data_IF_060811897879
#
_entry.id   IF_060811897879
#
_cell.length_a   1.000
_cell.length_b   1.000
_cell.length_c   1.000
_cell.angle_alpha   90.00
_cell.angle_beta   90.00
_cell.angle_gamma   90.00
#
_symmetry.space_group_name_H-M   'P 1'
#
loop_
_entity.id
_entity.type
_entity.pdbx_description
1 polymer ?
#
# COMPACT_ATOMS: atom_id res chain seq x y z
N UNK A 1 37.92 -6.36 -2.98
CA UNK A 1 36.96 -6.12 -3.49
C UNK A 1 36.52 -5.37 -2.98
N UNK A 2 36.31 -3.61 -3.20
CA UNK A 2 35.65 -3.30 -1.98
C UNK A 2 34.22 -3.44 -2.03
N UNK A 3 33.25 -4.20 -0.95
CA UNK A 3 31.92 -4.18 -0.77
C UNK A 3 31.31 -2.69 -1.37
N UNK A 4 30.22 -2.82 -2.14
CA UNK A 4 29.43 -1.65 -2.44
C UNK A 4 28.38 -1.63 -1.33
N UNK A 5 28.25 -0.43 -1.05
CA UNK A 5 27.31 0.01 0.26
C UNK A 5 25.91 -0.77 -0.56
N UNK A 6 25.39 -1.04 0.10
CA UNK A 6 23.61 -1.55 -0.30
C UNK A 6 22.96 -0.51 -0.75
N UNK A 7 22.87 0.99 -0.88
CA UNK A 7 22.02 2.09 -1.69
C UNK A 7 23.02 1.81 -2.56
N UNK A 8 24.05 1.84 -3.47
CA UNK A 8 24.86 1.66 -4.42
C UNK A 8 24.88 0.26 -5.37
N UNK A 9 23.43 -0.39 -5.19
CA UNK A 9 23.64 -1.94 -5.21
C UNK A 9 22.32 -1.75 -6.01
N UNK A 10 22.32 -2.83 -6.80
CA UNK A 10 20.81 -2.75 -7.63
C UNK A 10 20.46 -4.22 -7.53
N UNK A 11 19.12 -4.57 -7.17
CA UNK A 11 18.75 -6.12 -6.31
C UNK A 11 19.58 -7.03 -5.68
N UNK A 12 20.37 -6.19 -4.55
CA UNK A 12 21.10 -6.83 -3.79
C UNK A 12 20.49 -7.97 -2.78
N UNK A 13 21.02 -9.23 -2.79
CA UNK A 13 20.69 -10.64 -2.15
C UNK A 13 22.03 -10.57 -1.02
N UNK A 14 22.28 -9.26 -0.52
CA UNK A 14 23.16 -9.50 0.83
C UNK A 14 22.28 -9.10 1.69
N UNK A 15 21.50 -10.28 1.97
CA UNK A 15 20.79 -9.93 3.06
C UNK A 15 21.48 -9.76 4.78
N UNK A 16 22.45 -10.49 4.81
CA UNK A 16 23.55 -10.18 5.78
C UNK A 16 23.59 -8.88 6.31
N UNK A 17 24.24 -8.01 4.90
CA UNK A 17 24.41 -6.63 5.08
C UNK A 17 23.14 -5.86 5.67
N UNK A 18 22.24 -6.16 5.24
CA UNK A 18 21.22 -5.40 5.14
C UNK A 18 20.04 -5.85 6.87
N UNK A 19 20.53 -7.25 7.34
CA UNK A 19 19.87 -7.22 8.39
C UNK A 19 21.29 -6.64 9.30
N UNK A 20 22.13 -6.59 9.07
CA UNK A 20 23.31 -5.70 9.56
C UNK A 20 23.05 -4.03 9.89
N UNK A 21 22.70 -3.66 9.16
CA UNK A 21 22.25 -2.29 8.06
C UNK A 21 21.12 -2.24 9.54
N UNK A 22 19.94 -2.36 9.71
CA UNK A 22 19.06 -2.72 10.06
C UNK A 22 19.20 -2.95 11.82
N UNK A 23 19.86 -3.71 12.23
CA UNK A 23 20.23 -3.75 13.59
C UNK A 23 20.31 -2.72 14.46
N UNK A 24 22.20 -2.08 13.36
CA UNK A 24 22.83 -0.98 14.46
C UNK A 24 23.08 0.28 13.38
N UNK A 25 22.31 0.68 12.64
CA UNK A 25 21.87 1.96 12.42
C UNK A 25 20.82 2.76 14.10
N UNK A 26 21.53 3.58 13.98
CA UNK A 26 20.81 4.51 15.25
C UNK A 26 19.44 5.75 14.41
N UNK A 27 20.15 6.12 13.48
CA UNK A 27 19.34 7.12 13.20
C UNK A 27 18.32 6.42 11.82
N UNK A 28 17.59 5.71 12.10
CA UNK A 28 16.83 4.64 11.11
C UNK A 28 15.10 5.25 10.94
N UNK A 29 14.52 4.83 9.77
CA UNK A 29 12.83 5.27 9.57
C UNK A 29 12.51 4.01 8.58
N UNK A 30 11.81 3.37 9.20
CA UNK A 30 11.62 2.25 8.63
C UNK A 30 9.87 2.41 8.16
N UNK A 31 9.39 2.56 6.95
CA UNK A 31 8.14 2.98 6.29
C UNK A 31 7.77 1.68 5.26
N UNK A 32 6.77 0.89 5.06
CA UNK A 32 6.66 -0.25 4.71
C UNK A 32 5.09 -0.05 4.38
N UNK A 33 4.66 -0.89 3.44
CA UNK A 33 3.58 -1.80 3.30
C UNK A 33 3.08 -3.03 3.98
N UNK A 34 1.85 -3.60 3.93
CA UNK A 34 1.41 -4.36 4.41
C UNK A 34 1.26 -5.88 3.66
N UNK A 35 0.50 -5.96 2.78
CA UNK A 35 -0.11 -6.74 1.70
C UNK A 35 1.12 -7.26 0.98
N UNK A 36 1.44 -8.14 1.07
CA UNK A 36 2.37 -8.80 0.16
C UNK A 36 4.27 -8.56 0.56
N UNK A 37 3.61 -7.86 1.58
CA UNK A 37 5.10 -7.36 2.41
C UNK A 37 5.55 -8.13 3.84
N UNK A 38 4.77 -8.09 4.45
CA UNK A 38 4.99 -8.92 5.79
C UNK A 38 3.29 -9.93 5.86
N UNK A 39 2.43 -9.67 5.30
CA UNK A 39 1.60 -11.45 4.76
C UNK A 39 1.94 -11.38 3.84
N UNK A 40 1.12 -12.94 3.02
CA UNK A 40 0.46 -12.84 1.86
C UNK A 40 -0.47 -12.44 1.21
N UNK A 41 -0.39 -12.54 -0.22
CA UNK A 41 -1.47 -11.70 -1.07
C UNK A 41 -2.30 -12.89 -1.01
N UNK A 42 -3.32 -12.76 -0.26
CA UNK A 42 -4.61 -13.16 -0.54
C UNK A 42 -5.72 -12.79 -1.63
N UNK A 43 -6.54 -13.45 -2.03
CA UNK A 43 -7.88 -13.25 -2.84
C UNK A 43 -9.08 -12.13 -1.51
N UNK A 44 -9.34 -13.16 -0.38
CA UNK A 44 -9.97 -12.75 0.60
C UNK A 44 -9.63 -12.04 1.91
N UNK A 45 -9.43 -10.76 1.33
CA UNK A 45 -8.62 -10.13 3.55
C UNK A 45 -8.72 -10.63 4.26
N UNK A 46 -10.03 -11.36 4.35
CA UNK A 46 -10.55 -12.07 5.60
C UNK A 46 -9.89 -13.31 5.88
N UNK A 47 -8.83 -13.87 4.59
CA UNK A 47 -8.04 -15.07 4.87
C UNK A 47 -6.63 -14.97 5.76
N UNK A 48 -6.54 -13.58 5.33
CA UNK A 48 -5.22 -12.56 5.67
C UNK A 48 -4.41 -13.57 7.38
N UNK A 49 -3.28 -13.81 7.30
CA UNK A 49 -3.21 -14.33 8.52
C UNK A 49 -1.23 -13.49 8.39
N UNK A 50 -1.14 -13.19 10.03
CA UNK A 50 0.39 -12.37 10.30
C UNK A 50 0.92 -13.24 11.14
N UNK A 51 2.62 -13.48 11.52
CA UNK A 51 3.28 -13.95 12.51
C UNK A 51 3.14 -12.67 13.88
N UNK A 52 2.32 -13.22 14.83
CA UNK A 52 2.58 -12.82 16.32
C UNK A 52 4.28 -12.75 16.33
N UNK A 53 4.89 -13.61 15.84
CA UNK A 53 6.81 -13.18 16.54
C UNK A 53 7.45 -11.89 15.40
N UNK A 54 6.30 -11.67 14.21
CA UNK A 54 7.01 -10.51 13.65
C UNK A 54 6.18 -9.03 14.35
N UNK A 55 5.02 -9.27 14.82
CA UNK A 55 4.44 -8.19 15.58
C UNK A 55 4.80 -7.69 17.04
N UNK A 56 5.70 -8.82 17.63
CA UNK A 56 6.43 -8.52 18.50
C UNK A 56 7.95 -7.51 18.37
N UNK A 57 8.56 -8.38 16.92
CA UNK A 57 9.70 -7.71 16.65
C UNK A 57 9.09 -6.37 16.41
N UNK A 58 7.88 -5.82 15.46
CA UNK A 58 8.40 -4.19 15.15
C UNK A 58 8.24 -3.60 16.55
N UNK A 59 7.83 -3.81 17.48
CA UNK A 59 7.48 -3.38 18.75
C UNK A 59 9.32 -2.86 19.11
N UNK A 60 10.22 -3.94 18.80
CA UNK A 60 11.48 -3.42 19.14
C UNK A 60 11.86 -2.43 18.53
N UNK A 61 11.27 -1.85 17.63
CA UNK A 61 11.90 -0.78 16.48
C UNK A 61 11.61 0.57 16.98
N UNK A 62 10.25 0.47 17.63
CA UNK A 62 9.43 1.58 18.62
C UNK A 62 9.41 2.53 17.24
N UNK A 63 9.77 3.66 17.62
CA UNK A 63 9.86 5.08 16.85
C UNK A 63 10.72 5.14 15.19
N UNK A 64 11.07 3.84 15.25
CA UNK A 64 11.81 3.79 13.91
C UNK A 64 11.00 2.99 13.48
N UNK A 65 9.94 2.58 13.24
CA UNK A 65 9.11 1.95 12.14
C UNK A 65 7.56 1.96 12.19
N UNK A 66 7.75 2.33 10.76
CA UNK A 66 5.93 2.84 10.46
C UNK A 66 5.42 1.61 9.36
N UNK A 67 4.03 1.77 9.38
CA UNK A 67 3.44 1.13 8.56
C UNK A 67 2.43 2.27 7.23
N UNK A 68 2.75 2.00 6.05
CA UNK A 68 2.07 2.91 5.07
C UNK A 68 1.63 2.50 3.97
N UNK A 69 -0.16 2.11 4.38
CA UNK A 69 -0.74 1.06 3.58
C UNK A 69 -1.81 1.71 2.84
N UNK A 70 -2.34 1.04 2.00
CA UNK A 70 -3.68 1.35 1.42
C UNK A 70 -4.83 1.08 1.70
N UNK A 71 -4.81 -0.23 2.65
CA UNK A 71 -5.72 -0.80 3.50
C UNK A 71 -6.02 -0.14 4.75
N UNK A 72 -6.76 -0.28 5.28
CA UNK A 72 -7.46 0.27 6.94
C UNK A 72 -6.57 -0.86 7.93
N UNK A 73 -6.37 0.18 9.36
CA UNK A 73 -6.45 -0.45 10.78
C UNK A 73 -7.62 -0.73 11.02
N UNK A 74 -8.23 -0.36 10.95
CA UNK A 74 -10.16 -0.47 11.63
C UNK A 74 -10.84 -1.60 10.28
N UNK A 75 -12.02 -1.35 10.84
CA UNK A 75 -12.82 -1.80 10.47
C UNK A 75 -12.82 -3.34 10.49
N UNK A 76 -13.64 -3.84 9.45
CA UNK A 76 -14.12 -5.28 9.48
C UNK A 76 -13.00 -6.27 8.78
N UNK A 77 -11.90 -5.67 7.91
CA UNK A 77 -11.08 -6.44 7.27
C UNK A 77 -9.72 -5.96 7.31
N UNK A 78 -9.43 -4.61 8.61
CA UNK A 78 -8.46 -3.58 8.63
C UNK A 78 -7.49 -4.45 9.53
N UNK A 79 -6.20 -4.19 9.67
CA UNK A 79 -5.08 -4.98 9.94
C UNK A 79 -5.46 -5.61 11.88
N UNK A 80 -5.89 -4.39 12.15
CA UNK A 80 -5.94 -4.58 13.89
C UNK A 80 -6.58 -6.19 13.91
N UNK A 81 -7.64 -6.30 12.98
CA UNK A 81 -8.42 -7.64 13.71
C UNK A 81 -7.54 -8.88 12.66
N UNK A 82 -6.81 -9.05 12.41
CA UNK A 82 -5.67 -9.90 11.99
C UNK A 82 -4.59 -9.97 12.76
N UNK A 83 -4.47 -9.11 13.32
CA UNK A 83 -3.48 -9.12 15.01
C UNK A 83 -4.09 -9.47 15.71
N UNK A 84 -5.39 -9.57 16.13
CA UNK A 84 -6.30 -9.92 17.05
C UNK A 84 -6.24 -11.48 17.16
N UNK A 85 -6.50 -11.27 15.66
CA UNK A 85 -6.72 -13.26 15.44
C UNK A 85 -5.29 -13.62 15.47
N UNK A 86 -4.36 -12.98 15.37
CA UNK A 86 -3.21 -14.14 15.14
C UNK A 86 -2.33 -14.24 17.13
N UNK A 87 -3.22 -13.57 17.99
CA UNK A 87 -3.51 -13.28 19.18
C UNK A 87 -4.27 -13.98 20.15
N UNK A 88 -4.95 -14.62 19.24
CA UNK A 88 -6.01 -15.23 20.02
C UNK A 88 -6.24 -16.13 20.97
N UNK A 89 -5.15 -17.39 20.31
CA UNK A 89 -4.66 -18.35 21.16
C UNK A 89 -3.19 -17.89 21.88
N UNK A 90 -3.25 -17.04 22.32
CA UNK A 90 -2.06 -16.98 23.08
C UNK A 90 -2.26 -16.52 24.57
N UNK A 91 -1.92 -17.04 25.42
CA UNK A 91 -2.64 -16.15 27.56
C UNK A 91 -1.96 -14.79 27.70
N UNK A 92 -1.88 -14.25 27.04
CA UNK A 92 -1.11 -12.95 26.66
C UNK A 92 -1.55 -11.81 25.94
N UNK A 93 -2.82 -11.81 26.18
CA UNK A 93 -3.24 -10.51 25.83
C UNK A 93 -2.83 -8.69 26.05
N UNK A 94 -1.96 -8.66 26.93
CA UNK A 94 -1.21 -7.75 26.89
C UNK A 94 -0.21 -7.49 26.36
N UNK A 95 0.24 -8.47 25.31
CA UNK A 95 1.11 -8.43 24.72
C UNK A 95 0.93 -7.70 23.21
N UNK A 96 -0.28 -7.93 23.13
CA UNK A 96 -0.67 -7.32 21.80
C UNK A 96 -0.45 -5.79 21.83
N UNK A 97 0.31 -5.88 20.45
CA UNK A 97 0.08 -3.97 19.91
C UNK A 97 0.38 -4.22 18.89
N UNK A 98 -0.25 -3.22 18.32
CA UNK A 98 -0.86 -3.18 16.91
C UNK A 98 0.46 -2.28 16.09
N UNK A 99 0.35 -2.51 14.75
CA UNK A 99 1.29 -1.92 13.89
C UNK A 99 1.38 -0.42 14.05
N UNK A 100 2.11 0.45 14.16
CA UNK A 100 1.58 1.90 14.19
C UNK A 100 1.84 2.10 12.93
N UNK A 101 1.43 3.70 12.59
CA UNK A 101 1.67 4.39 10.91
C UNK A 101 0.75 4.89 10.78
N UNK A 102 0.31 4.51 9.20
CA UNK A 102 -0.79 5.22 7.95
C UNK A 102 -1.47 4.10 7.45
N UNK A 103 -2.32 3.90 7.56
CA UNK A 103 -3.55 3.53 6.51
C UNK A 103 -4.51 4.20 5.76
N UNK A 104 -4.80 3.80 4.67
CA UNK A 104 -6.35 4.16 3.65
C UNK A 104 -5.28 5.59 3.08
N UNK A 105 -3.88 5.01 2.35
CA UNK A 105 -3.34 6.20 1.64
C UNK A 105 -2.78 6.76 2.33
N UNK A 106 -2.57 7.13 3.78
CA UNK A 106 -2.18 8.28 4.32
C UNK A 106 -2.96 8.87 5.49
N UNK A 107 -3.98 8.65 5.16
CA UNK A 107 -5.26 9.94 6.20
C UNK A 107 -5.57 9.20 6.89
N UNK A 108 -5.17 7.56 7.71
CA UNK A 108 -6.02 7.24 8.70
C UNK A 108 -4.67 6.88 9.71
N UNK A 109 -4.48 7.07 10.80
CA UNK A 109 -3.30 7.27 11.29
C UNK A 109 -3.88 6.34 12.89
N UNK A 110 -2.55 5.15 13.15
CA UNK A 110 -2.85 4.33 14.39
C UNK A 110 -1.55 4.37 15.16
N UNK A 111 -1.78 4.62 16.34
CA UNK A 111 -0.54 4.34 17.12
C UNK A 111 -0.53 2.50 17.92
N UNK A 112 0.72 2.80 18.58
CA UNK A 112 0.94 0.92 18.64
C UNK A 112 -0.28 0.31 19.98
N UNK A 113 -0.94 1.44 20.42
CA UNK A 113 -1.66 1.12 21.09
C UNK A 113 -2.95 1.01 20.45
N UNK A 114 -3.32 1.10 19.78
CA UNK A 114 -4.60 0.71 18.43
C UNK A 114 -5.80 2.02 18.80
N UNK A 115 -4.71 3.47 19.20
CA UNK A 115 -5.50 4.37 18.73
C UNK A 115 -5.59 4.84 17.14
N UNK A 116 -6.96 5.31 16.59
CA UNK A 116 -6.71 5.42 15.76
C UNK A 116 -7.50 7.27 15.42
N UNK A 117 -6.82 7.99 14.69
CA UNK A 117 -7.65 8.78 14.17
C UNK A 117 -7.32 9.49 12.70
N UNK A 118 -7.96 10.36 11.80
CA UNK A 118 -7.95 10.42 10.84
C UNK A 118 -7.64 12.51 10.63
N UNK A 119 -6.41 12.45 10.84
CA UNK A 119 -6.25 14.08 10.37
C UNK A 119 -6.21 14.09 9.10
N UNK A 120 -6.77 15.61 9.21
CA UNK A 120 -7.49 16.72 8.04
C UNK A 120 -8.61 15.75 7.76
N UNK A 121 -9.43 15.03 8.03
CA UNK A 121 -10.39 14.41 7.83
C UNK A 121 -11.65 15.26 8.48
N UNK A 122 -12.68 15.85 7.79
CA UNK A 122 -13.66 16.26 8.95
C UNK A 122 -14.85 15.25 8.55
N UNK A 123 -16.02 15.52 9.79
CA UNK A 123 -16.74 14.76 10.39
C UNK A 123 -17.84 14.48 8.75
N UNK A 124 -18.24 15.97 8.20
CA UNK A 124 -18.94 16.28 7.10
C UNK A 124 -18.22 14.74 6.05
N UNK A 125 -17.02 14.56 5.51
CA UNK A 125 -16.57 13.72 4.82
C UNK A 125 -16.75 12.59 5.56
N UNK A 126 -16.49 11.85 6.47
CA UNK A 126 -16.64 10.76 7.10
C UNK A 126 -18.29 10.18 7.36
N UNK A 127 -19.37 11.47 7.71
CA UNK A 127 -20.70 10.96 7.41
C UNK A 127 -20.89 10.71 5.79
N UNK A 128 -20.18 11.37 4.72
CA UNK A 128 -20.41 11.12 3.83
C UNK A 128 -20.38 9.51 3.45
N UNK A 129 -19.04 9.56 3.67
CA UNK A 129 -18.46 8.12 2.86
C UNK A 129 -18.86 6.63 3.98
N UNK A 130 -19.49 6.78 4.68
CA UNK A 130 -20.43 5.71 5.91
C UNK A 130 -21.54 5.22 4.84
N UNK A 131 -21.99 6.25 3.77
CA UNK A 131 -22.98 5.76 3.14
C UNK A 131 -22.69 5.10 1.44
N UNK A 132 -21.94 5.20 1.38
CA UNK A 132 -20.69 4.26 0.29
C UNK A 132 -21.13 3.12 0.07
N UNK A 133 -20.82 2.21 1.02
CA UNK A 133 -20.99 1.23 1.04
C UNK A 133 -22.71 0.15 0.78
N UNK A 134 -23.37 1.08 0.74
CA UNK A 134 -24.67 0.84 0.89
C UNK A 134 -25.40 1.25 -0.60
N UNK A 135 -24.45 2.32 -0.92
CA UNK A 135 -24.83 2.79 -2.30
C UNK A 135 -24.25 1.31 -3.46
N UNK A 136 -22.89 0.92 -3.02
CA UNK A 136 -22.59 -0.23 -3.48
C UNK A 136 -23.15 -0.88 -3.85
N UNK A 137 -23.84 -1.68 -2.20
CA UNK A 137 -24.67 -2.73 -2.45
C UNK A 137 -25.57 -2.63 -3.05
N UNK A 138 -26.77 -1.30 -3.02
CA UNK A 138 -27.66 -1.70 -3.82
C UNK A 138 -27.16 -1.56 -5.23
N UNK A 139 -26.21 -1.02 -6.00
CA UNK A 139 -25.94 -0.88 -6.97
C UNK A 139 -25.42 -2.08 -7.96
N UNK A 140 -24.88 -3.11 -6.78
CA UNK A 140 -24.88 -4.70 -6.86
C UNK A 140 -26.22 -5.75 -7.30
N UNK A 141 -27.26 -4.84 -6.24
CA UNK A 141 -28.59 -5.36 -6.00
C UNK A 141 -29.39 -5.57 -7.48
N UNK A 142 -28.72 -3.86 -7.96
CA UNK A 142 -29.60 -3.43 -9.29
C UNK A 142 -29.54 -4.07 -10.49
N UNK A 143 -27.62 -4.05 -10.13
CA UNK A 143 -26.97 -5.62 -11.24
C UNK A 143 -27.20 -6.54 -11.96
N UNK A 144 -27.40 -7.42 -10.71
CA UNK A 144 -27.64 -8.82 -10.41
C UNK A 144 -29.52 -9.22 -11.41
N UNK A 145 -30.47 -7.62 -10.60
CA UNK A 145 -31.62 -7.90 -11.23
C UNK A 145 -31.90 -7.51 -13.04
N UNK A 146 -30.57 -7.32 -13.46
CA UNK A 146 -30.64 -7.64 -14.87
C UNK A 146 -30.42 -8.45 -15.72
N UNK A 147 -29.47 -9.75 -14.71
CA UNK A 147 -28.95 -11.13 -15.30
C UNK A 147 -29.60 -12.21 -14.11
N UNK A 148 -30.93 -12.46 -13.73
CA UNK A 148 -31.78 -13.21 -12.91
C UNK A 148 -30.97 -14.45 -12.84
N UNK A 149 -31.14 -15.27 -14.14
CA UNK A 149 -30.16 -16.62 -14.48
C UNK A 149 -28.83 -16.75 -13.65
N UNK A 150 -27.86 -15.68 -13.47
CA UNK A 150 -26.86 -15.59 -13.56
C UNK A 150 -26.58 -15.15 -11.86
N UNK A 151 -27.58 -14.43 -11.28
CA UNK A 151 -27.30 -14.28 -9.90
C UNK A 151 -28.51 -14.82 -9.28
N UNK A 152 -28.87 -15.94 -8.70
CA UNK A 152 -30.16 -16.62 -8.16
C UNK A 152 -30.31 -15.56 -6.58
N UNK A 153 -31.44 -15.34 -6.41
CA UNK A 153 -31.98 -14.64 -5.13
C UNK A 153 -30.63 -14.89 -4.02
N UNK A 154 -30.42 -16.77 -3.92
CA UNK A 154 -30.05 -16.87 -2.63
C UNK A 154 -28.75 -16.82 -2.46
N UNK A 155 -27.86 -16.81 -3.60
CA UNK A 155 -26.75 -16.05 -3.83
C UNK A 155 -26.13 -15.14 -3.56
N UNK A 156 -27.03 -14.05 -4.02
CA UNK A 156 -27.11 -12.58 -3.87
C UNK A 156 -26.33 -12.06 -2.66
N UNK A 157 -26.89 -12.09 -1.46
CA UNK A 157 -26.19 -11.55 -0.29
C UNK A 157 -25.04 -12.04 0.06
N UNK A 158 -24.21 -13.29 -0.32
CA UNK A 158 -22.65 -13.69 -0.30
C UNK A 158 -22.02 -13.03 -0.83
N UNK A 159 -22.56 -12.65 -2.43
CA UNK A 159 -21.55 -11.88 -3.40
C UNK A 159 -21.16 -10.62 -2.87
N UNK A 160 -22.51 -9.90 -2.72
CA UNK A 160 -22.70 -8.53 -2.42
C UNK A 160 -21.47 -8.25 -0.84
N UNK A 161 -21.55 -8.88 -0.10
CA UNK A 161 -21.05 -9.12 1.02
C UNK A 161 -19.43 -9.12 1.10
N UNK A 162 -19.16 -10.20 -0.03
CA UNK A 162 -17.81 -10.58 -0.18
C UNK A 162 -17.22 -9.01 -1.04
N UNK A 163 -18.07 -8.67 -2.07
CA UNK A 163 -17.46 -7.11 -2.85
C UNK A 163 -17.61 -5.81 -2.58
N UNK A 164 -18.18 -5.77 -0.96
CA UNK A 164 -18.74 -4.57 -0.27
C UNK A 164 -17.52 -4.37 0.65
N UNK A 165 -16.62 -4.13 0.29
CA UNK A 165 -15.59 -3.26 1.57
C UNK A 165 -15.98 -1.84 2.39
N UNK A 166 -16.32 -1.86 3.52
CA UNK A 166 -17.20 -1.08 4.27
C UNK A 166 -15.65 -0.44 5.03
N UNK A 167 -14.75 0.17 4.17
CA UNK A 167 -13.59 0.68 5.05
C UNK A 167 -14.21 2.33 5.30
N UNK A 168 -13.71 2.39 6.13
CA UNK A 168 -14.05 3.83 6.58
C UNK A 168 -13.78 5.11 6.05
N UNK A 169 -12.75 4.78 5.35
CA UNK A 169 -11.83 6.42 4.73
C UNK A 169 -11.55 6.16 3.14
N UNK A 170 -12.03 4.48 2.62
CA UNK A 170 -11.54 3.91 1.16
C UNK A 170 -12.56 3.20 1.22
N UNK A 171 -14.08 3.49 1.74
CA UNK A 171 -14.88 2.24 1.20
C UNK A 171 -14.83 1.89 -0.58
N UNK A 172 -14.47 0.80 -0.89
CA UNK A 172 -14.24 -0.21 -2.17
C UNK A 172 -15.25 -1.23 -2.73
N UNK A 173 -15.58 -0.85 -3.58
CA UNK A 173 -16.18 -2.50 -4.58
C UNK A 173 -14.76 -3.30 -4.99
N UNK A 174 -14.92 -4.50 -4.51
CA UNK A 174 -13.77 -5.52 -5.01
C UNK A 174 -15.11 -6.45 -5.19
N UNK A 175 -14.25 -6.27 -6.94
CA UNK A 175 -14.90 -7.12 -7.64
C UNK A 175 -14.00 -8.64 -8.24
N UNK A 176 -13.58 -8.83 -7.55
CA UNK A 176 -12.36 -10.34 -7.48
C UNK A 176 -13.48 -11.53 -7.83
N UNK A 177 -14.27 -11.37 -6.83
CA UNK A 177 -14.96 -12.52 -6.31
C UNK A 177 -16.11 -13.06 -7.22
N UNK A 178 -16.69 -11.45 -7.81
CA UNK A 178 -17.55 -11.33 -9.06
C UNK A 178 -16.53 -11.70 -10.65
N UNK A 179 -15.73 -11.19 -10.89
CA UNK A 179 -14.46 -12.10 -11.68
C UNK A 179 -14.30 -13.52 -11.60
N UNK A 180 -14.43 -14.05 -10.81
CA UNK A 180 -14.22 -15.58 -10.69
C UNK A 180 -15.44 -16.12 -10.86
N UNK A 181 -16.66 -15.53 -10.20
CA UNK A 181 -17.89 -16.01 -10.45
C UNK A 181 -18.36 -16.29 -12.10
N UNK A 182 -18.52 -15.25 -12.82
CA UNK A 182 -19.02 -14.95 -14.19
C UNK A 182 -18.08 -15.70 -15.23
N UNK A 183 -16.67 -16.11 -14.61
CA UNK A 183 -16.09 -16.90 -15.47
C UNK A 183 -15.45 -16.42 -16.59
N UNK A 184 -16.04 -17.19 -17.71
CA UNK A 184 -15.90 -16.70 -19.57
C UNK A 184 -17.12 -15.33 -19.74
N UNK A 185 -17.41 -15.07 -18.59
CA UNK A 185 -19.08 -13.88 -19.50
C UNK A 185 -18.31 -12.91 -18.83
N UNK A 186 -16.98 -12.53 -19.94
CA UNK A 186 -16.57 -11.29 -20.61
C UNK A 186 -17.23 -9.84 -20.75
N UNK A 187 -18.02 -9.75 -21.24
CA UNK A 187 -19.19 -8.62 -21.61
C UNK A 187 -20.18 -8.62 -20.45
N UNK A 188 -20.21 -9.10 -20.00
CA UNK A 188 -21.15 -9.05 -18.35
C UNK A 188 -20.26 -8.56 -17.29
N UNK A 189 -19.26 -8.92 -16.95
CA UNK A 189 -18.33 -8.87 -16.64
C UNK A 189 -17.32 -7.69 -16.35
N UNK A 190 -17.42 -6.65 -17.88
CA UNK A 190 -17.26 -5.52 -17.88
C UNK A 190 -18.18 -4.55 -18.09
N UNK A 191 -19.67 -4.92 -18.30
CA UNK A 191 -20.49 -3.87 -18.04
C UNK A 191 -20.58 -4.05 -16.12
N UNK A 192 -20.44 -4.74 -15.69
CA UNK A 192 -20.51 -4.67 -14.03
C UNK A 192 -19.15 -3.45 -14.05
N UNK A 193 -18.21 -3.65 -14.49
CA UNK A 193 -17.14 -2.72 -14.02
C UNK A 193 -17.00 -1.47 -14.47
N UNK A 194 -17.88 -1.05 -15.74
CA UNK A 194 -18.74 0.25 -15.81
C UNK A 194 -19.91 0.62 -15.61
N UNK A 195 -20.64 -0.18 -14.55
CA UNK A 195 -21.29 0.34 -14.13
C UNK A 195 -21.24 0.88 -12.26
N UNK A 196 -20.13 0.34 -11.77
CA UNK A 196 -19.47 0.36 -10.81
C UNK A 196 -18.83 2.03 -10.74
N UNK A 197 -17.98 2.22 -12.27
CA UNK A 197 -17.38 3.21 -12.49
C UNK A 197 -18.10 4.08 -12.44
N UNK A 198 -19.10 4.13 -12.90
CA UNK A 198 -20.40 5.49 -13.41
C UNK A 198 -20.35 5.56 -11.68
N UNK A 199 -21.24 4.98 -10.91
CA UNK A 199 -21.69 4.70 -9.60
C UNK A 199 -20.56 5.66 -8.71
N UNK A 200 -19.09 5.23 -8.71
CA UNK A 200 -18.52 6.20 -8.45
C UNK A 200 -18.49 7.68 -8.42
N UNK A 201 -18.74 8.14 -9.94
CA UNK A 201 -18.31 9.39 -10.56
C UNK A 201 -19.56 9.63 -10.16
N UNK A 202 -21.02 9.39 -9.81
CA UNK A 202 -22.39 9.94 -9.78
C UNK A 202 -21.97 10.29 -7.88
N UNK A 203 -20.80 9.45 -7.26
CA UNK A 203 -20.78 9.80 -5.87
C UNK A 203 -20.03 11.32 -5.81
N UNK A 204 -18.42 11.57 -6.21
CA UNK A 204 -18.62 12.62 -6.94
C UNK A 204 -18.79 13.79 -6.86
N UNK A 205 -20.53 13.93 -7.74
CA UNK A 205 -21.36 15.01 -8.15
C UNK A 205 -21.79 15.29 -6.75
N UNK A 206 -22.71 13.99 -6.27
CA UNK A 206 -23.42 13.86 -4.73
C UNK A 206 -22.53 14.68 -3.79
N UNK A 207 -21.30 13.96 -3.31
CA UNK A 207 -20.25 15.18 -2.67
C UNK A 207 -20.42 16.17 -2.97
N UNK A 208 -19.99 16.96 -4.60
CA UNK A 208 -20.27 18.12 -4.78
C UNK A 208 -21.33 18.80 -4.24
N UNK A 209 -22.68 18.70 -4.53
CA UNK A 209 -24.21 19.10 -4.34
C UNK A 209 -23.96 19.39 -2.97
N UNK A 210 -23.66 18.40 -2.07
CA UNK A 210 -23.17 18.50 -0.27
C UNK A 210 -22.45 19.32 -0.31
N UNK A 211 -21.62 19.97 -0.79
CA UNK A 211 -20.53 21.10 -0.03
C UNK A 211 -19.53 20.12 0.36
N UNK A 212 -18.98 19.35 -0.49
CA UNK A 212 -17.86 18.17 -0.26
C UNK A 212 -16.72 18.68 -1.78
N UNK A 213 -16.89 19.54 -2.24
CA UNK A 213 -16.18 19.61 -3.82
C UNK A 213 -15.17 19.41 -3.05
N UNK A 214 -14.48 19.02 -4.31
CA UNK A 214 -12.83 18.15 -4.15
C UNK A 214 -12.34 17.37 -2.87
N UNK A 215 -13.68 17.03 -1.76
CA UNK A 215 -13.23 16.39 -0.60
C UNK A 215 -12.45 14.81 -1.06
N UNK A 216 -13.00 14.14 -2.49
CA UNK A 216 -12.89 13.06 -2.61
C UNK A 216 -12.24 12.47 -3.76
N UNK A 217 -11.80 11.61 -3.81
CA UNK A 217 -11.52 11.34 -5.65
C UNK A 217 -11.68 9.26 -5.80
N UNK A 218 -11.48 8.63 -7.04
CA UNK A 218 -11.35 7.47 -7.51
C UNK A 218 -9.87 6.90 -7.66
N UNK A 219 -9.84 5.91 -6.88
CA UNK A 219 -8.62 5.35 -7.10
C UNK A 219 -9.32 3.64 -7.96
N UNK A 220 -8.39 3.12 -8.78
CA UNK A 220 -8.56 1.83 -9.55
C UNK A 220 -6.90 1.23 -9.32
N UNK A 221 -7.25 -0.35 -9.04
CA UNK A 221 -6.63 -1.33 -8.84
C UNK A 221 -6.68 -2.55 -9.31
N UNK A 222 -6.01 -3.14 -10.45
CA UNK A 222 -4.96 -1.97 -10.92
C UNK A 222 -5.33 -0.99 -12.39
N UNK A 223 -4.69 0.12 -12.58
CA UNK A 223 -5.19 0.85 -13.33
C UNK A 223 -4.22 0.93 -14.35
N UNK A 224 -4.36 1.95 -15.59
CA UNK A 224 -3.86 2.09 -16.57
C UNK A 224 -2.91 3.62 -16.49
N UNK A 225 -2.66 3.92 -15.13
CA UNK A 225 -2.20 5.14 -14.72
C UNK A 225 -3.97 6.48 -15.46
N UNK A 226 -3.09 7.67 -15.39
CA UNK A 226 -3.96 8.63 -15.69
C UNK A 226 -4.27 9.01 -17.26
N UNK A 227 -5.42 9.52 -17.41
CA UNK A 227 -5.78 9.97 -18.80
C UNK A 227 -4.99 11.58 -18.79
N UNK A 228 -4.97 12.32 -20.06
CA UNK A 228 -4.88 13.36 -20.73
C UNK A 228 -5.78 14.41 -19.20
N UNK A 229 -6.62 14.46 -18.87
CA UNK A 229 -7.36 15.29 -17.60
C UNK A 229 -6.78 15.16 -16.00
N UNK A 230 -5.82 13.64 -16.01
CA UNK A 230 -5.43 13.72 -14.63
C UNK A 230 -6.17 12.57 -14.37
N UNK A 231 -7.30 11.91 -14.84
CA UNK A 231 -8.10 11.14 -14.13
C UNK A 231 -8.17 9.89 -14.04
N UNK A 232 -7.92 9.00 -13.45
CA UNK A 232 -7.33 7.28 -13.30
C UNK A 232 -8.11 6.68 -14.66
N UNK A 233 -7.72 5.56 -14.70
CA UNK A 233 -8.31 4.77 -15.90
C UNK A 233 -8.55 3.52 -16.01
N UNK A 234 -9.71 2.74 -15.70
CA UNK A 234 -10.02 1.94 -15.52
C UNK A 234 -9.47 0.83 -16.83
N UNK A 235 -8.82 -0.33 -16.24
CA UNK A 235 -7.94 -1.13 -16.72
C UNK A 235 -9.61 -1.96 -17.29
N UNK A 236 -9.88 -2.08 -17.89
CA UNK A 236 -11.20 -3.15 -18.25
C UNK A 236 -10.80 -4.95 -18.43
N UNK A 237 -11.73 -5.59 -18.11
CA UNK A 237 -10.86 -6.89 -18.22
C UNK A 237 -11.26 -7.12 -19.60
N UNK A 238 -10.43 -8.49 -19.81
CA UNK A 238 -9.56 -9.55 -21.17
C UNK A 238 -10.06 -10.95 -20.93
N UNK A 239 -9.85 -11.48 -22.09
CA UNK A 239 -10.13 -12.56 -21.72
C UNK A 239 -8.61 -13.41 -21.29
N UNK A 240 -7.38 -12.60 -20.45
CA UNK A 240 -6.37 -13.11 -19.96
C UNK A 240 -6.00 -12.37 -18.80
N UNK A 241 -6.92 -11.67 -18.33
CA UNK A 241 -7.20 -10.79 -16.70
C UNK A 241 -8.25 -10.02 -16.47
N UNK A 242 -8.80 -10.26 -15.43
CA UNK A 242 -9.83 -9.53 -14.61
C UNK A 242 -9.56 -8.24 -15.00
N UNK A 243 -8.56 -7.43 -15.42
CA UNK A 243 -8.74 -6.34 -15.48
C UNK A 243 -8.35 -5.13 -14.14
N UNK A 244 -8.86 -4.19 -13.83
CA UNK A 244 -9.32 -3.64 -12.29
C UNK A 244 -10.52 -4.35 -11.33
N UNK A 245 -10.14 -4.76 -10.22
CA UNK A 245 -11.10 -5.26 -9.40
C UNK A 245 -11.77 -4.50 -8.36
N UNK A 246 -10.39 -3.66 -7.99
CA UNK A 246 -10.97 -2.82 -6.54
C UNK A 246 -10.92 -1.44 -7.44
N UNK A 247 -12.24 -0.98 -6.86
CA UNK A 247 -13.18 0.42 -7.69
C UNK A 247 -12.96 1.20 -6.17
N UNK A 248 -12.33 1.98 -5.81
CA UNK A 248 -11.95 2.26 -4.51
C UNK A 248 -12.39 4.17 -4.51
N UNK A 249 -13.25 5.07 -3.19
CA UNK A 249 -13.93 5.44 -2.86
C UNK A 249 -12.90 6.35 -2.22
N UNK A 250 -12.60 7.12 -2.24
CA UNK A 250 -11.32 8.07 -1.24
C UNK A 250 -11.16 9.15 -1.17
N UNK A 251 -10.68 9.87 0.50
CA UNK A 251 -10.51 11.27 1.04
C UNK A 251 -9.30 11.84 0.25
N UNK A 252 -9.61 12.87 -0.63
CA UNK A 252 -8.14 13.69 -1.75
C UNK A 252 -7.10 13.65 -0.77
N UNK A 253 -6.29 13.41 -0.90
CA UNK A 253 -4.53 13.01 -0.42
C UNK A 253 -4.26 12.02 0.23
N UNK A 254 -5.41 11.00 0.28
CA UNK A 254 -4.59 9.52 0.53
C UNK A 254 -3.92 8.66 -0.24
N UNK A 255 -2.87 9.22 -0.62
CA UNK A 255 -1.68 8.82 -1.44
C UNK A 255 -0.80 8.77 -0.51
N UNK A 256 -0.03 7.22 -0.62
CA UNK A 256 1.27 6.50 0.12
C UNK A 256 2.28 8.01 0.55
N UNK A 257 2.84 8.79 -0.84
CA UNK A 257 3.60 9.77 -0.53
C UNK A 257 3.62 10.80 -0.23
N UNK A 258 2.58 11.51 0.16
CA UNK A 258 1.86 12.13 1.46
C UNK A 258 2.33 11.80 2.42
N UNK A 259 2.01 10.18 3.20
CA UNK A 259 2.34 9.56 3.61
C UNK A 259 3.84 9.21 4.39
N UNK A 260 4.75 9.39 3.38
CA UNK A 260 5.99 10.11 3.85
C UNK A 260 6.55 10.57 4.87
N UNK A 261 5.99 12.13 4.03
CA UNK A 261 6.07 13.47 4.72
C UNK A 261 5.58 13.24 6.06
N UNK A 262 3.99 12.99 6.55
CA UNK A 262 3.83 12.57 7.62
C UNK A 262 4.71 11.66 8.36
N UNK A 263 4.80 11.13 8.33
CA UNK A 263 5.95 9.75 9.08
C UNK A 263 7.09 10.63 9.28
N UNK A 264 7.76 11.27 8.15
CA UNK A 264 9.13 11.77 8.63
C UNK A 264 8.84 12.86 9.58
N UNK A 265 7.81 13.49 9.06
CA UNK A 265 7.80 14.73 9.80
C UNK A 265 7.67 14.14 11.33
N UNK A 266 6.71 13.41 11.68
CA UNK A 266 6.21 12.52 12.89
C UNK A 266 7.74 12.11 13.56
N UNK A 267 8.60 11.65 12.91
CA UNK A 267 9.87 11.47 12.82
C UNK A 267 10.61 12.04 13.87
N UNK A 268 10.98 13.47 12.88
CA UNK A 268 12.05 14.49 13.40
C UNK A 268 10.80 15.02 14.79
N UNK A 269 9.96 15.07 15.07
CA UNK A 269 9.05 15.43 16.35
C UNK A 269 9.53 14.45 17.47
N UNK A 270 9.69 13.55 17.11
CA UNK A 270 10.25 12.33 18.24
C UNK A 270 11.98 12.45 18.89
N UNK A 271 12.55 12.36 17.50
CA UNK A 271 13.66 12.29 17.72
C UNK A 271 14.65 13.80 17.79
N UNK A 272 14.02 14.60 17.16
CA UNK A 272 14.89 16.04 17.25
C UNK A 272 13.47 17.45 17.83
N UNK A 273 12.70 17.02 18.56
CA UNK A 273 11.46 17.69 18.74
C UNK A 273 11.09 19.12 18.31
N UNK A 274 10.68 18.76 17.37
CA UNK A 274 10.34 19.86 16.39
C UNK A 274 9.84 18.74 15.01
N UNK A 275 8.51 19.96 14.84
CA UNK A 275 7.74 19.95 13.47
C UNK A 275 8.35 20.36 12.49
N UNK A 276 9.30 19.44 11.38
CA UNK A 276 9.50 20.53 10.39
C UNK A 276 8.31 21.40 9.25
N UNK A 277 7.46 20.68 9.11
CA UNK A 277 6.10 21.00 8.41
C UNK A 277 4.93 21.42 9.35
N UNK A 278 5.08 21.54 10.46
CA UNK A 278 4.46 21.94 11.47
C UNK A 278 3.45 20.18 12.19
N UNK A 279 3.20 20.97 13.35
CA UNK A 279 2.98 19.68 14.45
C UNK A 279 1.54 19.27 13.95
N UNK A 280 0.49 20.35 13.10
CA UNK A 280 -1.02 19.73 12.34
C UNK A 280 -0.57 18.86 11.23
N UNK A 281 0.61 18.86 10.66
CA UNK A 281 1.03 18.57 9.57
C UNK A 281 -0.06 17.16 8.97
N UNK A 282 -0.98 17.42 7.86
CA UNK A 282 -1.44 16.05 7.05
C UNK A 282 -1.59 15.55 6.04
N UNK A 283 -1.56 14.18 5.48
CA UNK A 283 -1.70 13.90 3.97
C UNK A 283 -2.40 15.13 2.96
N UNK A 284 -3.31 15.49 3.54
CA UNK A 284 -4.31 16.35 3.02
C UNK A 284 -3.37 18.26 2.14
N UNK A 285 -2.23 18.21 3.14
CA UNK A 285 -1.81 19.66 3.37
C UNK A 285 -0.61 19.08 2.42
N UNK A 286 -0.24 18.04 1.96
CA UNK A 286 0.46 17.70 1.21
C UNK A 286 0.66 18.08 -0.44
N UNK A 287 1.57 18.04 -1.29
CA UNK A 287 1.78 18.23 -2.57
C UNK A 287 1.48 17.43 -3.54
N UNK A 288 0.74 17.39 -4.73
CA UNK A 288 0.04 16.42 -5.30
C UNK A 288 0.94 15.55 -5.87
N UNK A 289 2.22 15.95 -6.48
CA UNK A 289 3.09 15.37 -7.57
C UNK A 289 4.22 15.76 -6.94
N UNK A 290 5.18 14.56 -7.34
CA UNK A 290 6.59 14.17 -7.19
C UNK A 290 7.64 15.40 -6.88
N UNK A 291 7.65 16.12 -7.55
CA UNK A 291 8.96 17.55 -7.35
C UNK A 291 8.35 18.24 -6.47
N UNK A 292 7.04 18.38 -5.89
CA UNK A 292 6.69 19.63 -5.11
C UNK A 292 6.47 18.74 -3.67
N UNK A 293 6.40 17.42 -3.74
CA UNK A 293 6.95 16.72 -2.51
C UNK A 293 7.87 16.49 -1.80
N UNK A 294 9.28 16.92 -3.02
CA UNK A 294 10.84 16.84 -2.78
C UNK A 294 10.75 17.78 -2.47
N UNK A 295 10.35 18.81 -3.16
CA UNK A 295 11.14 20.07 -2.86
C UNK A 295 10.27 20.99 -1.46
N UNK A 296 9.42 20.37 -0.78
CA UNK A 296 8.60 20.48 0.25
C UNK A 296 9.88 19.90 1.34
N UNK A 297 10.17 18.86 1.61
CA UNK A 297 10.94 18.13 1.72
C UNK A 297 12.58 18.99 2.28
N UNK A 298 12.99 19.63 1.05
CA UNK A 298 14.16 20.16 0.56
C UNK A 298 14.08 21.35 1.25
N UNK A 299 13.34 22.49 1.22
CA UNK A 299 13.01 23.41 2.43
C UNK A 299 12.59 23.63 3.37
N UNK A 300 12.07 22.26 4.39
CA UNK A 300 11.91 22.46 5.42
C UNK A 300 12.85 21.42 6.63
N UNK A 301 13.41 20.27 5.97
CA UNK A 301 14.31 19.21 6.50
C UNK A 301 15.38 19.66 6.70
N UNK A 302 16.65 19.63 8.10
CA UNK A 302 17.57 19.35 7.50
C UNK A 302 18.04 18.14 6.94
N UNK A 303 19.16 17.67 6.53
CA UNK A 303 19.96 16.68 5.54
C UNK A 303 20.76 16.31 6.92
N UNK A 304 21.37 17.35 7.71
CA UNK A 304 22.67 15.97 8.21
C UNK A 304 21.60 15.08 9.73
N UNK A 305 20.23 15.87 9.93
CA UNK A 305 19.54 15.00 10.55
C UNK A 305 18.82 13.95 9.85
N UNK A 306 18.86 13.99 9.00
CA UNK A 306 17.79 12.80 8.07
C UNK A 306 18.35 11.49 8.39
N UNK A 307 17.33 10.61 8.68
CA UNK A 307 17.47 9.04 9.29
C UNK A 307 17.71 8.57 7.64
N UNK A 308 18.42 7.47 7.88
CA UNK A 308 18.57 6.23 6.42
C UNK A 308 17.01 6.00 7.02
N UNK A 309 16.30 5.71 5.86
CA UNK A 309 14.92 5.83 5.09
C UNK A 309 15.07 4.68 4.50
N UNK A 310 14.30 3.55 5.17
CA UNK A 310 14.23 2.05 4.63
C UNK A 310 12.64 2.28 4.13
N UNK A 311 12.70 2.00 2.56
CA UNK A 311 11.18 1.91 2.26
C UNK A 311 11.07 0.37 1.73
N UNK A 312 9.78 -0.08 2.03
CA UNK A 312 9.74 -1.61 1.79
C UNK A 312 8.84 -2.08 1.40
N UNK A 313 8.23 -2.43 0.12
CA UNK A 313 7.12 -2.70 -0.94
C UNK A 313 7.32 -3.60 -1.52
N UNK A 314 6.08 -3.91 -2.37
CA UNK A 314 6.07 -5.59 -3.10
C UNK A 314 5.35 -5.10 -4.29
N UNK A 315 4.57 -4.09 -4.46
CA UNK A 315 3.81 -3.60 -5.77
C UNK A 315 4.31 -2.43 -6.34
N UNK A 316 5.25 -3.04 -7.55
CA UNK A 316 6.10 -1.70 -8.41
C UNK A 316 5.99 -2.88 -9.77
N UNK A 317 5.53 -2.23 -10.68
CA UNK A 317 5.52 -2.75 -12.29
C UNK A 317 5.48 -1.91 -13.22
N UNK A 318 6.16 -2.59 -14.42
CA UNK A 318 6.73 -2.25 -15.82
C UNK A 318 5.82 -3.20 -16.57
N UNK A 319 5.76 -2.56 -17.43
CA UNK A 319 4.82 -3.08 -18.73
C UNK A 319 5.23 -2.74 -19.91
N UNK A 320 5.56 -3.30 -21.68
CA UNK A 320 5.85 -2.19 -22.71
C UNK A 320 4.03 -2.69 -22.95
N UNK A 321 3.81 -1.69 -23.48
CA UNK A 321 2.44 -1.60 -24.22
C UNK A 321 2.90 -1.29 -25.91
N UNK A 322 3.14 -1.98 -27.01
CA UNK A 322 3.60 -1.67 -28.44
C UNK A 322 4.87 -0.96 -28.24
N UNK A 323 5.51 0.57 -28.31
CA UNK A 323 6.32 1.45 -28.20
C UNK A 323 6.73 1.79 -26.76
N UNK A 324 5.83 1.79 -25.81
CA UNK A 324 5.44 2.69 -24.65
C UNK A 324 5.62 1.84 -23.70
N UNK A 325 6.35 2.26 -22.54
CA UNK A 325 6.64 1.78 -21.38
C UNK A 325 5.83 2.53 -20.15
N UNK A 326 4.95 1.51 -19.62
CA UNK A 326 3.80 1.73 -18.59
C UNK A 326 4.93 1.74 -17.59
N UNK A 327 4.64 2.35 -16.41
CA UNK A 327 5.34 2.39 -14.95
C UNK A 327 4.10 2.18 -13.63
N UNK A 328 3.71 1.42 -12.86
CA UNK A 328 3.04 1.69 -11.84
C UNK A 328 3.36 0.61 -11.06
N UNK A 329 2.34 0.60 -10.07
CA UNK A 329 1.98 -0.30 -8.89
C UNK A 329 1.97 0.51 -7.41
N UNK A 330 0.88 0.41 -6.59
CA UNK A 330 0.84 0.79 -5.40
C UNK A 330 2.10 1.54 -4.79
N UNK A 331 3.20 1.02 -4.61
CA UNK A 331 4.11 1.20 -3.85
C UNK A 331 5.32 2.40 -4.24
N UNK A 332 5.44 2.34 -6.15
CA UNK A 332 6.30 2.96 -6.76
C UNK A 332 6.44 3.99 -6.35
N UNK A 333 5.53 4.90 -6.19
CA UNK A 333 5.79 6.44 -5.99
C UNK A 333 6.73 6.78 -5.13
N UNK A 334 5.85 6.02 -3.74
CA UNK A 334 6.45 6.26 -2.09
C UNK A 334 8.00 6.11 -2.14
N UNK A 335 8.21 4.74 -2.67
CA UNK A 335 9.26 4.47 -2.91
C UNK A 335 10.46 5.08 -3.71
N UNK A 336 9.99 5.42 -4.79
CA UNK A 336 10.82 6.89 -5.37
C UNK A 336 10.64 7.86 -4.63
N UNK A 337 9.99 8.41 -4.02
CA UNK A 337 10.70 9.32 -3.07
C UNK A 337 11.37 8.93 -1.89
N UNK A 338 11.13 8.25 -1.21
CA UNK A 338 12.20 7.50 -0.60
C UNK A 338 13.66 7.65 -0.91
N UNK A 339 13.57 6.85 -1.80
CA UNK A 339 15.08 7.13 -2.43
C UNK A 339 15.58 8.98 -3.28
N UNK A 340 14.38 9.36 -3.40
CA UNK A 340 14.99 10.60 -4.14
C UNK A 340 15.30 11.43 -2.71
N UNK A 341 14.46 11.75 -1.42
CA UNK A 341 15.02 12.16 -0.59
C UNK A 341 16.44 11.51 0.06
N UNK A 342 16.94 10.78 -0.19
CA UNK A 342 17.90 10.06 -0.11
C UNK A 342 19.33 10.11 -0.57
N UNK A 343 19.03 10.61 -2.30
CA UNK A 343 19.67 11.12 -3.21
C UNK A 343 20.51 13.01 -2.69
N UNK A 344 18.90 13.38 -1.93
CA UNK A 344 19.31 14.89 -2.09
C UNK A 344 19.97 14.76 -0.63
N UNK A 345 19.67 14.22 0.76
CA UNK A 345 19.98 14.50 2.16
C UNK A 345 21.44 13.97 2.48
N UNK A 346 21.77 12.42 1.15
CA UNK A 346 22.94 11.57 1.37
C UNK A 346 22.95 10.79 2.19
N UNK A 347 21.95 10.35 3.14
CA UNK A 347 21.07 9.81 3.87
C UNK A 347 21.72 8.02 3.46
N UNK A 348 21.75 7.36 2.29
CA UNK A 348 22.30 6.18 2.06
C UNK A 348 20.64 5.93 1.61
N UNK A 349 19.58 6.11 2.11
CA UNK A 349 18.56 5.84 2.05
C UNK A 349 18.23 4.03 1.18
N UNK A 350 17.25 3.17 1.66
CA UNK A 350 17.22 1.79 0.89
C UNK A 350 16.03 1.71 0.26
N UNK A 351 15.64 1.33 -0.64
CA UNK A 351 14.65 0.97 -1.33
C UNK A 351 14.40 -0.83 -1.58
N UNK A 352 13.78 -1.44 -0.85
CA UNK A 352 13.73 -2.98 -0.64
C UNK A 352 12.17 -3.64 -1.17
N UNK A 353 12.99 -4.43 -1.86
CA UNK A 353 11.23 -4.74 -2.71
C UNK A 353 10.99 -6.84 -2.64
N UNK A 354 10.10 -7.04 -1.98
CA UNK A 354 9.41 -8.40 -1.41
C UNK A 354 8.90 -9.03 -2.59
N UNK A 355 9.14 -10.01 -3.04
CA UNK A 355 8.35 -10.70 -4.03
C UNK A 355 7.66 -11.69 -3.69
N UNK A 356 5.88 -10.71 -4.04
CA UNK A 356 5.00 -11.72 -3.62
C UNK A 356 4.54 -12.57 -4.63
N UNK A 357 4.77 -12.62 -5.66
CA UNK A 357 4.33 -13.68 -6.45
C UNK A 357 3.89 -14.76 -6.46
N UNK A 358 4.08 -15.31 -5.55
CA UNK A 358 4.16 -16.78 -4.91
C UNK A 358 2.71 -16.49 -4.48
N UNK A 359 1.89 -15.51 -4.65
CA UNK A 359 0.65 -15.39 -2.96
C UNK A 359 -0.72 -15.87 -4.20
N UNK A 360 -1.51 -15.95 -3.76
CA UNK A 360 -2.93 -16.23 -4.29
C UNK A 360 -3.29 -15.55 -6.15
N UNK A 361 -2.65 -14.19 -5.62
CA UNK A 361 -3.39 -12.96 -7.03
C UNK A 361 -2.24 -13.49 -7.96
N UNK A 362 -2.36 -13.74 -8.88
CA UNK A 362 -1.65 -14.17 -10.31
C UNK A 362 -0.97 -13.19 -10.90
N UNK A 363 -1.13 -12.42 -10.86
CA UNK A 363 -1.05 -10.71 -11.31
C UNK A 363 0.55 -9.99 -10.94
N UNK A 364 1.59 -11.11 -10.96
CA UNK A 364 2.98 -10.36 -10.19
C UNK A 364 4.01 -11.19 -10.49
N UNK A 365 4.66 -10.26 -11.55
CA UNK A 365 5.61 -11.12 -12.17
C UNK A 365 7.41 -11.43 -11.07
N UNK A 366 7.64 -13.42 -10.87
CA UNK A 366 8.47 -13.08 -10.30
C UNK A 366 9.66 -12.65 -10.71
N UNK A 367 10.96 -12.13 -9.71
CA UNK A 367 11.90 -11.99 -10.12
C UNK A 367 12.86 -13.25 -10.59
N UNK A 368 13.72 -13.62 -11.99
CA UNK A 368 14.32 -14.29 -12.13
C UNK A 368 16.09 -14.62 -11.28
N UNK A 369 16.42 -15.36 -10.10
CA UNK A 369 17.72 -15.91 -9.92
C UNK A 369 18.14 -16.41 -10.86
N UNK A 370 19.65 -16.56 -10.80
CA UNK A 370 20.33 -16.81 -11.91
C UNK A 370 22.04 -16.89 -11.00
N UNK A 371 22.58 -17.20 -11.52
CA UNK A 371 24.33 -17.50 -11.08
C UNK A 371 25.26 -16.72 -12.04
N UNK A 372 25.79 -15.70 -11.60
CA UNK A 372 26.89 -15.11 -12.15
C UNK A 372 28.15 -14.77 -11.71
N UNK A 373 28.92 -15.09 -12.24
CA UNK A 373 30.34 -15.16 -11.44
C UNK A 373 30.45 -15.78 -10.62
N UNK A 374 29.64 -16.93 -10.16
CA UNK A 374 29.69 -17.94 -9.06
C UNK A 374 28.58 -17.42 -8.48
N UNK A 375 28.11 -16.25 -8.04
CA UNK A 375 27.13 -15.69 -7.55
C UNK A 375 25.76 -15.75 -7.52
N UNK A 376 24.89 -15.99 -6.86
CA UNK A 376 23.55 -15.67 -7.14
C UNK A 376 22.49 -14.11 -7.21
N UNK A 377 22.14 -14.23 -8.04
CA UNK A 377 21.82 -12.51 -8.72
C UNK A 377 20.59 -12.50 -9.34
N UNK A 378 19.37 -11.40 -9.13
CA UNK A 378 18.71 -11.23 -9.92
C UNK A 378 19.31 -11.09 -11.23
N UNK A 379 18.57 -12.24 -12.47
CA UNK A 379 19.22 -11.38 -13.72
C UNK A 379 17.29 -10.86 -14.44
N UNK A 380 16.67 -10.87 -13.79
CA UNK A 380 15.54 -9.91 -14.35
C UNK A 380 14.67 -9.62 -13.75
N UNK A 381 14.59 -8.57 -13.20
CA UNK A 381 13.22 -7.34 -12.66
C UNK A 381 12.38 -7.70 -12.42
N UNK A 382 11.49 -6.89 -12.03
CA UNK A 382 9.81 -5.72 -12.15
C UNK A 382 9.99 -4.45 -12.59
N UNK A 383 11.37 -4.34 -12.84
CA UNK A 383 11.82 -2.89 -13.51
C UNK A 383 11.94 -2.91 -15.01
N UNK A 384 12.24 -1.81 -16.09
CA UNK A 384 12.65 -1.83 -16.77
C UNK A 384 14.08 -1.07 -16.73
N UNK A 385 14.95 -1.06 -17.61
CA UNK A 385 16.43 -0.44 -17.45
C UNK A 385 16.15 0.49 -17.32
N UNK A 386 15.64 1.83 -18.00
CA UNK A 386 15.31 2.88 -17.74
C UNK A 386 14.25 3.58 -16.70
N UNK A 387 13.84 2.79 -15.93
CA UNK A 387 13.08 2.58 -14.57
C UNK A 387 13.86 3.40 -13.87
N UNK A 388 13.47 5.29 -13.26
CA UNK A 388 14.00 6.06 -12.41
C UNK A 388 14.16 5.13 -10.99
N UNK A 389 13.27 4.57 -10.78
CA UNK A 389 13.08 3.68 -9.39
C UNK A 389 14.15 3.10 -9.13
N UNK A 390 15.38 2.90 -8.66
CA UNK A 390 16.11 1.64 -8.42
C UNK A 390 16.05 0.62 -7.04
N UNK A 391 15.63 -0.66 -7.30
CA UNK A 391 15.51 -1.46 -5.99
C UNK A 391 17.12 -1.46 -5.58
N UNK A 392 17.56 -1.69 -4.56
CA UNK A 392 18.92 -2.21 -3.21
C UNK A 392 18.54 -3.07 -3.27
N UNK A 393 17.42 -3.89 -2.50
CA UNK A 393 17.57 -5.18 -1.51
C UNK A 393 16.49 -5.53 -2.24
N UNK A 394 16.46 -6.92 -2.30
CA UNK A 394 15.50 -7.94 -2.83
C UNK A 394 15.34 -9.09 -2.27
N UNK A 395 13.81 -9.52 -1.70
CA UNK A 395 13.67 -10.70 -1.26
C UNK A 395 12.88 -11.91 -2.31
N UNK A 396 13.54 -12.69 -3.01
CA UNK A 396 13.12 -13.25 -4.10
C UNK A 396 11.70 -14.49 -3.50
N UNK A 397 12.37 -15.21 -1.74
CA UNK A 397 11.40 -16.26 -1.30
C UNK A 397 10.06 -15.03 -0.31
N UNK A 398 10.17 -14.10 -0.81
CA UNK A 398 8.73 -13.42 -0.55
C UNK A 398 9.30 -13.26 0.81
N UNK A 399 7.53 -12.17 1.62
CA UNK A 399 7.20 -11.87 2.94
C UNK A 399 7.73 -13.14 3.63
N UNK A 400 7.93 -13.96 3.68
CA UNK A 400 8.65 -15.15 5.18
C UNK A 400 9.81 -14.89 5.13
N UNK A 401 10.49 -14.82 3.78
CA UNK A 401 12.18 -14.85 3.76
C UNK A 401 12.37 -12.97 4.73
N UNK A 402 11.74 -12.29 4.43
CA UNK A 402 12.17 -10.76 4.87
C UNK A 402 11.21 -10.38 6.21
N UNK A 403 10.40 -11.53 6.80
CA UNK A 403 9.98 -11.29 8.41
C UNK A 403 10.65 -11.85 9.38
N UNK A 404 11.11 -13.24 8.73
CA UNK A 404 12.26 -13.66 9.34
C UNK A 404 13.33 -13.16 9.69
N UNK A 405 14.14 -12.49 8.46
CA UNK A 405 15.23 -11.34 8.90
C UNK A 405 14.83 -10.51 9.61
N UNK A 406 13.80 -9.73 9.34
CA UNK A 406 13.14 -8.52 10.36
C UNK A 406 13.10 -8.62 11.61
N UNK A 407 12.71 -9.54 12.03
CA UNK A 407 12.87 -10.54 13.56
C UNK A 407 14.32 -10.86 13.98
N UNK A 408 14.92 -11.22 12.97
CA UNK A 408 16.76 -11.13 13.69
C UNK A 408 17.51 -9.74 14.16
N UNK A 409 16.93 -9.39 13.32
CA UNK A 409 17.61 -7.91 13.24
C UNK A 409 16.91 -6.99 14.19
N UNK A 410 15.65 -7.13 14.89
CA UNK A 410 14.67 -6.76 16.17
C UNK A 410 15.66 -7.30 17.25
N UNK A 411 15.88 -9.21 17.40
CA UNK A 411 16.49 -9.42 18.17
C UNK A 411 17.83 -9.05 18.58
N UNK A 412 18.70 -8.31 17.26
CA UNK A 412 19.73 -7.51 17.63
C UNK A 412 19.75 -6.30 18.05
N UNK A 413 18.70 -5.92 18.07
CA UNK A 413 18.25 -4.07 18.52
C UNK A 413 18.28 -3.86 19.59
N UNK A 414 19.35 -2.96 20.40
CA UNK A 414 19.49 -2.92 21.56
C UNK A 414 19.06 -1.77 22.04
#
# INVERSE_FOLDING_TARGET
MTVLALHDQHYSLDHAAFLETLSTTKNLLIIQDLDGVCMGLVKDPLTRTIDPDYIRASRKFKDHFFVLTNGEHGGKRGVNRIVERAFRNIDAKHEISYLPGLAAGGVQWQTDQGQISHPGVSQAELNFLATVPDLIGQCLQQFFAKYPDLFPTDNQPELIHASVLDNLVSPTANLNVLAEYLGDRLDIYQDLQRTIAALLDDLLEKASQQGLDNSFFVHYAPNLGRDHTGIEMVRFATGADSGTTDFQFMVRGAVKEAGVLVLLNEYYSRHAKYYPLGENFNARQAPQNHEDLLQLVQDNFDPQLMPLIVGVGDTVTSQTEGNQVRRGGSDRLFLQLVQDIGQWAKSGNLVVYIDSSQGELKNRIPLKIGVVAGQEKVIAGITDPADPLKINVAFPDGFEQYTTLFQQAAAKRG
#
